data_IF_391842670115
#
_entry.id   IF_391842670115
#
_cell.length_a   1.000
_cell.length_b   1.000
_cell.length_c   1.000
_cell.angle_alpha   90.00
_cell.angle_beta   90.00
_cell.angle_gamma   90.00
#
_symmetry.space_group_name_H-M   'P 1'
#
loop_
_entity.id
_entity.type
_entity.pdbx_description
1 polymer ?
#
# COMPACT_ATOMS: atom_id res chain seq x y z
N UNK A 1 31.27 11.38 0.90
CA UNK A 1 30.86 12.97 0.80
C UNK A 1 30.02 13.44 -0.60
N UNK A 2 29.83 12.29 -1.66
CA UNK A 2 29.26 12.61 -2.51
C UNK A 2 27.36 12.19 -2.21
N UNK A 3 27.50 10.96 -1.65
CA UNK A 3 26.27 9.77 -0.71
C UNK A 3 25.53 10.50 -0.23
N UNK A 4 26.06 11.59 0.69
CA UNK A 4 25.21 12.12 1.96
C UNK A 4 24.45 13.32 1.18
N UNK A 5 25.14 13.87 -0.01
CA UNK A 5 24.43 15.18 -0.37
C UNK A 5 23.42 14.65 -1.26
N UNK A 6 23.23 13.32 -2.00
CA UNK A 6 22.05 13.02 -2.90
C UNK A 6 20.80 12.86 -1.95
N UNK A 7 21.49 12.14 -0.50
CA UNK A 7 20.44 11.94 0.43
C UNK A 7 19.60 13.15 0.77
N UNK A 8 20.76 14.13 1.22
CA UNK A 8 19.85 15.52 1.60
C UNK A 8 18.85 16.18 0.59
N UNK A 9 19.67 16.20 -1.04
CA UNK A 9 18.54 16.94 -1.80
C UNK A 9 17.40 15.95 -1.96
N UNK A 10 17.34 14.45 -1.90
CA UNK A 10 16.10 13.72 -2.40
C UNK A 10 15.27 14.32 -0.78
N UNK A 11 16.32 14.29 0.38
CA UNK A 11 15.24 14.58 1.63
C UNK A 11 14.81 16.16 1.10
N UNK A 12 15.09 17.20 0.93
CA UNK A 12 14.36 18.27 0.48
C UNK A 12 13.65 18.13 -0.15
N UNK A 13 13.43 17.70 -1.41
CA UNK A 13 12.56 17.79 -2.00
C UNK A 13 11.07 17.16 -1.69
N UNK A 14 10.87 15.92 -0.77
CA UNK A 14 9.74 15.59 0.14
C UNK A 14 9.84 16.21 1.62
N UNK A 15 10.52 17.17 2.02
CA UNK A 15 10.08 17.98 3.29
C UNK A 15 9.33 19.54 2.92
N UNK A 16 9.38 20.14 1.61
CA UNK A 16 8.80 21.10 1.08
C UNK A 16 7.53 20.98 0.35
N UNK A 17 6.77 19.38 0.07
CA UNK A 17 5.94 19.48 -0.70
C UNK A 17 4.80 19.34 0.16
N UNK A 18 3.73 20.25 0.50
CA UNK A 18 2.97 19.93 1.62
C UNK A 18 2.07 18.02 1.30
N UNK A 19 2.80 17.48 2.48
CA UNK A 19 2.56 16.04 2.38
C UNK A 19 1.45 16.24 3.68
N UNK A 20 -0.06 16.52 3.07
CA UNK A 20 -0.91 17.30 4.01
C UNK A 20 -1.24 15.52 4.52
N UNK A 21 -0.78 15.87 5.63
CA UNK A 21 -1.09 14.02 6.59
C UNK A 21 -2.54 13.61 6.29
N UNK A 22 -3.32 13.85 5.47
CA UNK A 22 -4.78 13.28 4.75
C UNK A 22 -4.47 12.06 4.90
N UNK A 23 -5.31 11.10 4.89
CA UNK A 23 -5.64 9.49 4.75
C UNK A 23 -5.62 9.47 3.32
N UNK A 24 -4.99 8.37 2.80
CA UNK A 24 -4.87 7.79 1.15
C UNK A 24 -6.06 7.53 0.37
N UNK A 25 -6.97 8.39 1.01
CA UNK A 25 -8.74 8.43 0.37
C UNK A 25 -8.61 10.24 -0.25
N UNK A 26 -7.75 10.85 -0.07
CA UNK A 26 -8.04 12.28 -0.66
C UNK A 26 -8.34 12.26 -2.07
N UNK A 27 -9.59 12.11 -2.34
CA UNK A 27 -9.21 12.23 -3.83
C UNK A 27 -9.29 13.82 -4.44
N UNK A 28 -8.40 14.31 -5.54
CA UNK A 28 -7.86 15.74 -5.66
C UNK A 28 -9.84 16.15 -6.23
N UNK A 29 -10.35 17.21 -5.93
CA UNK A 29 -11.57 17.87 -6.26
C UNK A 29 -12.53 16.89 -7.17
N UNK A 30 -12.56 16.27 -6.64
CA UNK A 30 -13.59 15.30 -7.31
C UNK A 30 -15.08 15.31 -6.50
N UNK A 31 -15.85 15.14 -7.73
CA UNK A 31 -17.40 15.40 -7.26
C UNK A 31 -18.08 14.58 -5.93
N UNK A 32 -16.93 13.34 -5.79
CA UNK A 32 -17.18 12.48 -4.71
C UNK A 32 -16.95 13.16 -3.50
N UNK A 33 -16.33 14.38 -3.42
CA UNK A 33 -15.81 15.23 -2.22
C UNK A 33 -16.95 15.95 -1.53
N UNK A 34 -18.23 16.35 -2.49
CA UNK A 34 -19.43 16.99 -1.96
C UNK A 34 -20.61 15.81 -1.55
N UNK A 35 -19.93 14.44 -1.22
CA UNK A 35 -20.95 13.67 -0.82
C UNK A 35 -20.73 13.18 0.51
N UNK A 36 -21.43 12.59 1.56
CA UNK A 36 -21.13 11.37 2.27
C UNK A 36 -20.81 10.23 1.61
N UNK A 37 -19.59 9.60 2.31
CA UNK A 37 -19.49 8.39 2.00
C UNK A 37 -19.19 7.08 2.83
N UNK A 38 -19.56 6.42 2.71
CA UNK A 38 -19.10 4.95 3.27
C UNK A 38 -18.47 3.79 2.69
N UNK A 39 -17.41 3.23 3.38
CA UNK A 39 -16.00 2.31 2.23
C UNK A 39 -16.75 1.02 3.33
N UNK A 40 -16.88 0.42 2.28
CA UNK A 40 -17.18 -1.13 3.51
C UNK A 40 -16.12 -1.70 3.00
N UNK A 41 -15.16 -2.73 3.50
CA UNK A 41 -14.18 -3.62 3.31
C UNK A 41 -13.92 -5.33 4.16
N UNK A 42 -13.24 -5.89 3.56
CA UNK A 42 -13.36 -7.53 4.67
C UNK A 42 -11.79 -7.54 4.93
N UNK A 43 -11.66 -7.58 5.52
CA UNK A 43 -10.00 -8.19 6.13
C UNK A 43 -9.89 -9.25 5.84
N UNK A 44 -9.02 -8.96 4.32
CA UNK A 44 -8.26 -9.96 3.95
C UNK A 44 -9.24 -10.19 2.16
N UNK A 45 -10.46 -10.14 1.87
CA UNK A 45 -11.18 -10.36 0.56
C UNK A 45 -12.72 -10.09 0.84
N UNK A 46 -12.45 -9.33 0.14
CA UNK A 46 -14.29 -8.72 -0.18
C UNK A 46 -14.50 -9.84 -1.77
N UNK A 47 -15.17 -10.92 -1.01
CA UNK A 47 -15.94 -11.66 -2.38
C UNK A 47 -17.09 -10.67 -3.01
N UNK A 48 -17.10 -11.31 -4.38
CA UNK A 48 -18.74 -10.67 -5.37
C UNK A 48 -19.47 -11.64 -4.71
N UNK A 49 -19.59 -12.92 -3.91
CA UNK A 49 -20.99 -13.27 -3.70
C UNK A 49 -21.31 -12.23 -2.63
N UNK A 50 -20.69 -11.19 -1.80
CA UNK A 50 -21.50 -10.01 -0.56
C UNK A 50 -21.75 -8.95 -1.46
N UNK A 51 -20.92 -8.75 -2.92
CA UNK A 51 -21.83 -7.71 -3.49
C UNK A 51 -23.27 -7.64 -3.36
N UNK A 52 -23.56 -8.66 -3.96
CA UNK A 52 -25.45 -8.56 -3.45
C UNK A 52 -26.03 -8.29 -2.31
N UNK A 53 -25.67 -8.53 -1.19
CA UNK A 53 -26.04 -8.33 0.21
C UNK A 53 -25.76 -6.59 0.25
N UNK A 54 -24.67 -6.25 -0.14
CA UNK A 54 -24.44 -4.91 -0.09
C UNK A 54 -25.46 -3.88 -1.00
N UNK A 55 -25.51 -4.12 -2.11
CA UNK A 55 -26.09 -3.97 -3.31
C UNK A 55 -27.53 -3.68 -2.84
N UNK A 56 -28.29 -4.83 -2.64
CA UNK A 56 -29.43 -4.78 -1.30
C UNK A 56 -29.56 -4.08 -0.51
N UNK A 57 -28.79 -3.40 0.53
CA UNK A 57 -28.70 -3.05 1.40
C UNK A 57 -28.65 -1.37 1.00
N UNK A 58 -28.06 -1.14 0.10
CA UNK A 58 -27.83 0.19 -0.69
C UNK A 58 -29.12 0.55 -1.40
N UNK A 59 -29.76 -0.18 -1.94
CA UNK A 59 -31.24 0.11 -2.25
C UNK A 59 -32.29 0.43 -1.93
N UNK A 60 -32.24 -0.02 -0.45
CA UNK A 60 -32.70 0.28 0.80
C UNK A 60 -32.69 1.60 1.24
N UNK A 61 -31.23 2.47 1.24
CA UNK A 61 -30.55 3.46 1.19
C UNK A 61 -31.48 4.39 0.11
N UNK A 62 -31.34 4.01 -0.79
CA UNK A 62 -31.88 4.62 -1.72
C UNK A 62 -30.23 5.64 -2.23
N UNK A 63 -29.00 4.71 -1.98
CA UNK A 63 -27.78 5.62 -2.04
C UNK A 63 -26.85 5.09 -3.53
N UNK A 64 -26.28 5.48 -3.83
CA UNK A 64 -25.37 5.36 -4.79
C UNK A 64 -23.74 4.36 -4.60
N UNK A 65 -23.61 2.99 -5.19
CA UNK A 65 -22.87 2.30 -4.68
C UNK A 65 -21.52 1.79 -6.19
N UNK A 66 -20.17 1.89 -5.88
CA UNK A 66 -19.62 1.48 -6.84
C UNK A 66 -18.56 0.12 -5.98
N UNK A 67 -18.24 0.01 -6.76
CA UNK A 67 -17.03 -1.62 -6.40
C UNK A 67 -15.85 -1.15 -6.81
N UNK A 68 -14.41 -0.97 -6.21
CA UNK A 68 -13.40 -0.49 -6.48
C UNK A 68 -12.59 -1.81 -5.97
N UNK A 69 -12.09 -2.67 -7.03
CA UNK A 69 -10.64 -3.62 -7.24
C UNK A 69 -9.39 -3.65 -6.70
N UNK A 70 -8.62 -4.38 -5.98
CA UNK A 70 -7.29 -3.60 -5.60
C UNK A 70 -6.57 -4.80 -5.92
N UNK A 71 -5.47 -4.63 -6.52
CA UNK A 71 -4.56 -5.60 -6.70
C UNK A 71 -3.30 -5.35 -6.92
N UNK A 72 -2.06 -5.95 -6.73
CA UNK A 72 -0.96 -5.97 -7.02
C UNK A 72 -0.60 -7.40 -8.31
N UNK A 73 0.10 -6.67 -9.74
CA UNK A 73 -0.04 -7.46 -11.04
C UNK A 73 1.46 -6.99 -11.01
N UNK A 74 1.54 -8.19 -12.12
CA UNK A 74 3.00 -7.96 -12.24
C UNK A 74 3.50 -7.34 -13.39
N UNK A 75 4.90 -6.91 -13.52
CA UNK A 75 4.99 -6.04 -14.83
C UNK A 75 6.33 -6.66 -15.33
N UNK A 76 5.64 -7.13 -16.17
CA UNK A 76 7.15 -8.15 -17.95
C UNK A 76 7.71 -6.85 -18.03
N UNK A 77 7.28 -5.97 -19.30
CA UNK A 77 7.84 -5.28 -20.34
C UNK A 77 7.19 -4.44 -20.68
N UNK A 78 8.10 -3.12 -21.00
CA UNK A 78 7.59 -1.60 -21.47
C UNK A 78 8.00 -2.09 -22.88
N UNK A 79 7.31 -1.24 -23.84
CA UNK A 79 7.95 -0.77 -24.95
C UNK A 79 7.10 0.45 -25.12
N UNK A 80 7.69 0.85 -26.39
CA UNK A 80 7.05 2.14 -27.19
C UNK A 80 5.87 1.63 -28.26
N UNK A 81 5.74 2.96 -28.79
CA UNK A 81 4.77 2.33 -29.57
C UNK A 81 5.30 1.40 -30.60
N UNK A 82 6.45 2.29 -31.35
CA UNK A 82 6.91 0.95 -32.41
C UNK A 82 7.71 0.08 -31.92
N UNK A 83 7.31 -0.80 -31.04
CA UNK A 83 8.24 -1.81 -29.83
C UNK A 83 9.29 -1.30 -29.70
N UNK A 84 9.97 -0.86 -29.44
CA UNK A 84 11.12 -1.00 -28.90
C UNK A 84 11.26 -0.83 -27.52
N UNK A 85 11.94 -1.41 -26.73
CA UNK A 85 11.79 -2.18 -25.46
C UNK A 85 12.59 -0.96 -24.86
N UNK A 86 11.49 -0.34 -23.69
CA UNK A 86 12.23 0.35 -22.54
C UNK A 86 12.55 -0.40 -21.46
N UNK A 87 11.85 -1.37 -20.60
CA UNK A 87 11.93 -2.20 -19.47
C UNK A 87 11.90 -3.76 -19.75
N UNK A 88 12.73 -4.71 -19.39
CA UNK A 88 12.83 -6.12 -18.80
C UNK A 88 12.75 -6.49 -17.96
N UNK A 89 12.39 -7.99 -18.01
CA UNK A 89 12.67 -8.44 -16.61
C UNK A 89 13.60 -9.97 -16.50
N UNK A 90 14.03 -10.08 -15.49
CA UNK A 90 14.98 -11.01 -14.88
C UNK A 90 14.04 -12.14 -15.55
N UNK A 91 14.31 -13.59 -15.70
CA UNK A 91 13.78 -14.48 -16.34
C UNK A 91 12.76 -15.14 -14.95
N UNK A 92 11.91 -15.70 -15.13
CA UNK A 92 10.90 -15.48 -14.05
C UNK A 92 10.90 -14.72 -12.55
N UNK A 93 11.29 -13.41 -13.15
CA UNK A 93 11.07 -12.51 -12.04
C UNK A 93 9.64 -11.35 -13.05
N UNK A 94 8.90 -10.24 -12.07
CA UNK A 94 8.22 -9.60 -12.61
C UNK A 94 8.38 -8.04 -11.72
N UNK A 95 8.44 -7.52 -12.24
CA UNK A 95 7.91 -5.77 -11.04
C UNK A 95 7.04 -5.94 -10.86
N UNK A 96 5.93 -5.63 -10.11
CA UNK A 96 4.77 -5.16 -9.28
C UNK A 96 3.95 -3.98 -9.02
N UNK A 97 3.34 -3.49 -9.62
CA UNK A 97 2.61 -1.96 -9.28
C UNK A 97 1.04 -2.26 -8.48
N UNK A 98 0.55 -1.48 -8.25
CA UNK A 98 -0.70 -1.63 -7.34
C UNK A 98 -1.82 -1.17 -8.37
N UNK A 99 -2.69 -1.32 -8.71
CA UNK A 99 -3.77 -1.36 -9.76
C UNK A 99 -5.09 -1.04 -8.56
N UNK A 100 -5.94 -0.41 -9.00
CA UNK A 100 -7.21 0.07 -8.67
C UNK A 100 -7.91 0.06 -10.07
N UNK A 101 -9.22 -0.58 -9.88
CA UNK A 101 -9.74 -1.13 -10.71
C UNK A 101 -11.51 -0.30 -10.27
N UNK A 102 -12.04 0.40 -11.60
CA UNK A 102 -13.12 1.30 -11.01
C UNK A 102 -14.23 1.09 -12.55
N UNK A 103 -15.26 0.93 -12.19
CA UNK A 103 -16.79 0.64 -12.68
C UNK A 103 -16.82 2.13 -13.50
N UNK A 104 -16.61 2.07 -14.98
CA UNK A 104 -17.07 3.08 -16.63
C UNK A 104 -18.22 3.95 -16.01
N UNK A 105 -19.41 3.33 -15.31
CA UNK A 105 -20.85 3.70 -14.59
C UNK A 105 -20.36 5.20 -13.82
N UNK A 106 -19.77 4.72 -13.01
CA UNK A 106 -19.08 5.87 -11.58
C UNK A 106 -18.32 6.57 -11.76
N UNK A 107 -17.20 6.13 -12.71
CA UNK A 107 -16.09 6.44 -12.89
C UNK A 107 -15.74 8.67 -12.68
N UNK A 108 -17.00 9.05 -13.29
CA UNK A 108 -17.27 10.38 -13.53
C UNK A 108 -17.36 11.12 -11.69
N UNK A 109 -17.82 10.32 -11.20
CA UNK A 109 -17.67 10.84 -9.65
C UNK A 109 -16.51 11.05 -9.24
N UNK A 110 -15.38 10.01 -9.72
CA UNK A 110 -14.08 10.11 -8.60
C UNK A 110 -12.67 11.08 -9.65
N UNK A 111 -13.27 11.18 -11.11
CA UNK A 111 -11.68 11.74 -11.77
C UNK A 111 -12.55 13.02 -12.48
N UNK A 112 -11.92 13.47 -13.15
CA UNK A 112 -12.81 14.73 -13.84
C UNK A 112 -12.94 13.85 -15.49
N UNK A 113 -13.78 15.03 -16.53
CA UNK A 113 -13.75 13.89 -17.82
C UNK A 113 -12.72 13.21 -18.46
N UNK A 114 -11.63 13.85 -18.66
CA UNK A 114 -10.21 13.59 -18.99
C UNK A 114 -9.89 12.18 -19.14
N UNK A 115 -9.54 12.43 -17.52
CA UNK A 115 -9.48 11.04 -16.94
C UNK A 115 -10.24 9.59 -17.31
N UNK A 116 -11.49 10.26 -17.05
CA UNK A 116 -12.77 9.57 -17.40
C UNK A 116 -12.88 8.75 -18.62
N UNK A 117 -12.10 9.79 -19.49
CA UNK A 117 -12.52 9.30 -20.92
C UNK A 117 -10.90 8.10 -21.19
N UNK A 118 -10.42 7.98 -20.62
CA UNK A 118 -8.86 7.55 -20.78
C UNK A 118 -9.39 6.04 -20.41
N UNK A 119 -10.30 5.86 -18.97
CA UNK A 119 -9.94 4.67 -18.26
C UNK A 119 -11.59 4.13 -19.34
N UNK A 120 -12.79 4.54 -19.37
CA UNK A 120 -13.26 4.16 -20.07
C UNK A 120 -12.93 3.86 -21.19
N UNK A 121 -11.80 4.13 -21.99
CA UNK A 121 -11.53 3.51 -23.11
C UNK A 121 -10.45 2.25 -23.23
N UNK A 122 -10.37 1.41 -21.88
CA UNK A 122 -10.15 0.31 -21.76
C UNK A 122 -8.40 1.08 -21.60
N UNK A 123 -7.56 2.54 -21.69
CA UNK A 123 -6.47 2.47 -21.35
C UNK A 123 -5.92 2.77 -19.50
N UNK A 124 -4.61 2.51 -19.76
CA UNK A 124 -4.03 2.49 -18.10
C UNK A 124 -3.77 4.31 -17.82
N UNK A 125 -4.14 4.45 -16.60
CA UNK A 125 -3.65 6.06 -16.19
C UNK A 125 -2.33 5.54 -15.35
N UNK A 126 -1.67 5.89 -15.45
CA UNK A 126 -0.11 5.62 -14.21
C UNK A 126 -0.06 6.70 -13.58
N UNK A 127 0.29 6.73 -12.48
CA UNK A 127 0.88 7.87 -11.66
C UNK A 127 2.11 7.66 -12.03
N UNK A 128 2.71 9.71 -11.26
CA UNK A 128 4.29 10.15 -12.28
C UNK A 128 5.63 9.23 -11.55
N UNK A 129 5.32 8.61 -10.34
CA UNK A 129 6.35 7.95 -9.73
C UNK A 129 6.85 7.12 -10.41
N UNK A 130 5.44 6.02 -11.31
CA UNK A 130 5.55 4.81 -11.60
C UNK A 130 6.12 5.16 -13.12
N UNK A 131 5.16 5.99 -13.70
CA UNK A 131 5.86 6.37 -15.16
C UNK A 131 7.75 6.93 -15.32
N UNK A 132 8.34 7.43 -14.31
CA UNK A 132 9.20 7.78 -13.88
C UNK A 132 10.52 6.57 -13.46
N UNK A 133 9.85 5.85 -12.97
CA UNK A 133 10.68 4.31 -12.48
C UNK A 133 10.52 3.44 -13.60
N UNK A 134 9.76 3.25 -14.69
CA UNK A 134 9.19 2.22 -15.71
C UNK A 134 10.01 3.16 -17.11
N UNK A 135 9.74 4.45 -17.02
CA UNK A 135 9.91 5.06 -17.90
C UNK A 135 8.84 4.98 -19.38
N UNK A 136 8.09 5.39 -18.66
CA UNK A 136 6.74 5.48 -19.37
C UNK A 136 6.37 6.46 -19.49
N UNK A 137 6.00 6.65 -21.42
CA UNK A 137 5.45 7.64 -21.86
C UNK A 137 3.33 7.03 -22.57
N UNK A 138 2.93 8.56 -22.79
CA UNK A 138 1.98 8.24 -23.37
C UNK A 138 1.80 7.50 -24.40
N UNK A 139 1.35 6.56 -24.47
CA UNK A 139 0.75 5.55 -25.83
C UNK A 139 1.74 4.66 -25.57
N UNK A 140 2.94 4.29 -24.38
CA UNK A 140 3.88 2.90 -24.57
C UNK A 140 2.84 1.85 -23.84
N UNK A 141 3.31 1.00 -24.67
CA UNK A 141 2.31 -0.85 -24.36
C UNK A 141 2.88 -0.86 -22.72
N UNK A 142 2.42 -1.48 -21.80
CA UNK A 142 2.60 -2.13 -20.66
C UNK A 142 2.33 -3.49 -20.91
N UNK A 143 2.61 -4.77 -21.29
CA UNK A 143 2.95 -6.22 -20.47
C UNK A 143 2.21 -6.44 -19.29
N UNK A 144 1.17 -6.35 -18.37
CA UNK A 144 0.95 -6.64 -17.36
C UNK A 144 0.50 -8.74 -17.10
N UNK A 145 1.34 -8.94 -16.04
CA UNK A 145 0.68 -10.81 -15.58
C UNK A 145 -0.20 -10.36 -14.55
N UNK A 146 -1.34 -10.44 -14.68
CA UNK A 146 -2.72 -10.67 -13.92
C UNK A 146 -1.97 -11.85 -13.07
N UNK A 147 -2.89 -11.47 -11.94
CA UNK A 147 -3.64 -12.79 -10.42
C UNK A 147 -3.90 -14.26 -11.24
N UNK A 148 -3.88 -14.31 -12.50
CA UNK A 148 -4.55 -15.42 -13.43
C UNK A 148 -3.30 -16.25 -14.13
N UNK A 149 -2.22 -15.21 -14.24
CA UNK A 149 -0.94 -15.94 -14.90
C UNK A 149 -1.39 -15.66 -16.21
N UNK A 150 -1.94 -14.49 -16.56
CA UNK A 150 -2.26 -14.44 -18.17
C UNK A 150 -1.75 -12.95 -18.27
N UNK A 151 -1.06 -12.99 -19.38
CA UNK A 151 -0.70 -11.82 -20.02
C UNK A 151 -1.84 -10.70 -20.77
N UNK A 152 -1.75 -9.62 -20.15
CA UNK A 152 -2.20 -8.74 -20.85
C UNK A 152 -1.23 -7.50 -21.32
N UNK A 153 -1.59 -7.10 -22.46
CA UNK A 153 -0.91 -5.75 -22.80
C UNK A 153 -1.91 -4.30 -22.69
N UNK A 154 -1.33 -3.43 -22.22
CA UNK A 154 -2.16 -2.39 -21.86
C UNK A 154 -1.81 -0.86 -22.78
N UNK A 155 -2.45 -0.11 -23.39
CA UNK A 155 -1.88 1.31 -23.36
C UNK A 155 -1.69 2.15 -22.16
N UNK A 156 -1.09 3.14 -22.07
CA UNK A 156 -0.56 3.77 -21.14
C UNK A 156 -1.51 5.31 -22.00
N UNK A 157 -2.35 5.53 -21.52
CA UNK A 157 -3.42 6.73 -22.04
C UNK A 157 -3.04 8.03 -21.03
N UNK A 158 -2.58 7.99 -20.09
CA UNK A 158 -2.38 9.64 -19.23
C UNK A 158 -1.44 9.27 -18.05
N UNK A 159 -0.92 10.13 -18.01
CA UNK A 159 -0.11 10.00 -16.48
C UNK A 159 -0.57 11.22 -15.78
N UNK A 160 -0.53 10.82 -14.39
CA UNK A 160 -1.14 11.78 -13.36
C UNK A 160 -0.05 11.70 -12.43
N UNK A 161 -0.40 12.75 -10.61
CA UNK A 161 -0.16 12.85 -9.51
C UNK A 161 -0.36 11.63 -9.00
N UNK A 162 0.97 11.05 -8.17
CA UNK A 162 0.44 10.30 -7.10
C UNK A 162 -1.09 10.57 -6.47
N UNK A 163 -0.95 11.72 -5.41
CA UNK A 163 -2.31 12.15 -5.17
C UNK A 163 -3.35 11.60 -5.89
N UNK A 164 -3.82 12.62 -6.87
CA UNK A 164 -5.01 12.12 -7.79
C UNK A 164 -5.32 10.96 -8.16
N UNK A 165 -4.27 9.60 -8.02
CA UNK A 165 -4.73 8.24 -8.27
C UNK A 165 -4.83 7.74 -6.54
N UNK A 166 -4.93 8.68 -5.61
CA UNK A 166 -5.41 7.51 -4.12
C UNK A 166 -3.73 7.06 -3.99
N UNK A 167 -2.34 7.36 -4.17
CA UNK A 167 -1.22 6.79 -4.07
C UNK A 167 -1.48 5.08 -4.82
N UNK A 168 -2.29 5.00 -5.44
CA UNK A 168 -2.10 3.63 -6.52
C UNK A 168 -1.14 4.06 -7.62
N UNK A 169 -0.38 3.29 -8.33
CA UNK A 169 0.59 2.88 -8.78
C UNK A 169 -0.39 2.97 -10.46
N UNK A 170 -1.27 2.77 -10.58
CA UNK A 170 -2.63 2.81 -11.65
C UNK A 170 -3.88 2.60 -11.40
N UNK A 171 -4.33 3.14 -12.32
CA UNK A 171 -5.93 2.61 -12.38
C UNK A 171 -6.60 2.38 -14.24
N UNK A 172 -7.06 1.08 -13.98
CA UNK A 172 -8.33 1.02 -14.73
C UNK A 172 -9.61 0.77 -15.07
N UNK A 173 -10.34 0.37 -15.95
CA UNK A 173 -11.82 0.13 -15.69
C UNK A 173 -12.08 -1.21 -15.18
N UNK A 174 -12.97 -1.64 -14.47
CA UNK A 174 -13.42 -2.89 -13.86
C UNK A 174 -13.10 -4.19 -14.89
N UNK A 175 -13.49 -3.86 -16.22
CA UNK A 175 -12.96 -4.83 -17.04
C UNK A 175 -11.78 -5.74 -17.82
N UNK A 176 -10.84 -4.58 -17.70
CA UNK A 176 -9.75 -4.44 -17.84
C UNK A 176 -9.34 -5.28 -16.18
N UNK A 177 -9.69 -5.22 -15.41
CA UNK A 177 -9.53 -5.48 -14.21
C UNK A 177 -9.76 -7.15 -14.03
N UNK A 178 -11.12 -7.47 -14.47
CA UNK A 178 -11.58 -9.09 -14.82
C UNK A 178 -10.62 -9.65 -15.49
N UNK A 179 -9.78 -9.16 -16.82
CA UNK A 179 -8.96 -9.46 -17.19
C UNK A 179 -7.83 -10.07 -17.10
N UNK A 180 -7.16 -9.14 -16.12
CA UNK A 180 -5.94 -9.46 -15.08
C UNK A 180 -6.28 -10.29 -14.03
N UNK A 181 -7.67 -10.95 -13.98
CA UNK A 181 -8.12 -11.87 -12.78
C UNK A 181 -8.23 -11.34 -11.25
N UNK A 182 -8.33 -10.08 -11.72
CA UNK A 182 -8.94 -8.99 -10.18
C UNK A 182 -10.39 -9.42 -9.69
N UNK A 183 -10.54 -10.27 -9.03
CA UNK A 183 -11.77 -10.72 -8.49
C UNK A 183 -11.96 -10.78 -6.86
N UNK A 184 -11.11 -10.24 -6.48
CA UNK A 184 -10.86 -10.28 -4.94
C UNK A 184 -10.41 -8.10 -4.29
N UNK A 185 -10.13 -8.34 -2.96
CA UNK A 185 -9.76 -7.20 -2.83
C UNK A 185 -10.47 -6.01 -2.93
N UNK A 186 -11.58 -6.43 -3.02
CA UNK A 186 -13.17 -5.50 -3.31
C UNK A 186 -13.46 -4.25 -2.28
N UNK A 187 -13.38 -3.17 -2.48
CA UNK A 187 -14.42 -2.49 -1.55
C UNK A 187 -15.56 -1.73 -2.25
N UNK A 188 -16.62 -1.89 -1.99
CA UNK A 188 -17.81 -1.14 -1.92
C UNK A 188 -17.67 0.87 -1.82
N UNK A 189 -18.00 1.62 -2.28
CA UNK A 189 -17.82 2.59 -1.80
C UNK A 189 -19.40 3.02 -2.09
N UNK A 190 -19.66 4.31 -1.06
CA UNK A 190 -21.18 4.10 -1.14
C UNK A 190 -21.10 5.81 -0.91
N UNK A 191 -22.21 6.21 -1.49
CA UNK A 191 -22.43 7.67 -1.71
C UNK A 191 -23.64 8.37 -1.77
N UNK A 192 -24.12 9.37 -1.52
CA UNK A 192 -24.91 10.22 -1.39
C UNK A 192 -25.51 11.70 -0.51
N UNK A 193 -25.84 12.65 -1.08
CA UNK A 193 -25.57 13.99 -0.66
C UNK A 193 -25.97 14.21 0.94
N UNK A 194 -26.77 12.76 1.53
CA UNK A 194 -26.74 13.00 2.81
C UNK A 194 -26.94 11.45 3.06
N UNK A 195 -26.19 10.62 4.06
CA UNK A 195 -26.20 9.39 4.38
C UNK A 195 -26.85 9.44 5.59
N UNK A 196 -28.31 8.91 6.57
CA UNK A 196 -28.64 8.10 7.31
C UNK A 196 -27.68 7.26 8.00
N UNK A 197 -26.86 7.37 9.12
CA UNK A 197 -25.77 6.29 9.56
C UNK A 197 -26.50 5.27 10.62
N UNK A 198 -27.14 5.64 11.15
CA UNK A 198 -28.35 5.00 12.61
C UNK A 198 -28.97 4.12 11.23
N UNK A 199 -29.62 4.19 9.96
CA UNK A 199 -30.52 3.51 9.32
C UNK A 199 -29.59 2.66 8.52
N UNK A 200 -28.26 2.88 7.75
CA UNK A 200 -27.20 2.22 7.87
C UNK A 200 -26.63 1.16 8.54
N UNK A 201 -26.02 1.35 9.92
CA UNK A 201 -25.55 0.83 10.71
C UNK A 201 -27.20 -0.16 10.91
N UNK A 202 -28.52 -0.32 11.02
CA UNK A 202 -29.46 -1.21 11.27
C UNK A 202 -29.24 -2.13 9.94
N UNK A 203 -29.44 -1.51 8.83
CA UNK A 203 -28.87 -2.25 7.33
C UNK A 203 -28.00 -3.19 7.44
N UNK A 204 -26.66 -2.76 7.67
CA UNK A 204 -25.36 -3.60 7.71
C UNK A 204 -25.69 -4.45 9.28
N UNK A 205 -26.43 -4.62 9.87
CA UNK A 205 -26.49 -5.90 11.00
C UNK A 205 -26.98 -6.59 10.37
N UNK A 206 -27.69 -6.46 8.94
CA UNK A 206 -28.22 -7.87 8.28
C UNK A 206 -27.36 -8.71 7.51
N UNK A 207 -25.86 -7.93 6.90
CA UNK A 207 -24.84 -8.27 6.27
C UNK A 207 -24.12 -9.64 6.62
N UNK A 208 -24.59 -10.65 6.54
CA UNK A 208 -23.89 -11.88 7.45
C UNK A 208 -22.61 -12.38 7.52
N UNK A 209 -22.33 -11.62 6.91
CA UNK A 209 -20.20 -11.98 6.48
C UNK A 209 -19.70 -11.26 7.89
N UNK A 210 -19.05 -11.91 8.92
CA UNK A 210 -18.85 -11.48 10.27
C UNK A 210 -17.40 -10.70 10.18
N UNK A 211 -16.54 -10.38 8.74
CA UNK A 211 -15.54 -10.04 8.68
C UNK A 211 -15.31 -8.87 7.92
N UNK A 212 -16.70 -8.37 7.48
CA UNK A 212 -16.89 -6.87 7.06
C UNK A 212 -17.26 -5.54 7.86
N UNK A 213 -16.00 -4.77 7.30
CA UNK A 213 -16.02 -3.64 7.86
C UNK A 213 -16.88 -2.19 7.40
N UNK A 214 -17.11 -1.66 7.77
CA UNK A 214 -17.55 -0.24 7.04
C UNK A 214 -16.40 1.25 8.00
N UNK A 215 -16.48 2.19 7.52
CA UNK A 215 -15.75 3.10 7.96
C UNK A 215 -16.79 4.59 6.81
N UNK A 216 -16.96 5.67 7.95
CA UNK A 216 -17.14 6.44 6.98
C UNK A 216 -16.18 7.62 6.99
N UNK A 217 -16.20 8.35 6.06
CA UNK A 217 -15.54 9.42 5.60
C UNK A 217 -14.68 10.34 6.72
N UNK A 218 -14.73 9.79 7.99
CA UNK A 218 -13.81 10.41 8.94
C UNK A 218 -12.24 10.11 8.96
N UNK A 219 -11.99 11.62 8.59
CA UNK A 219 -10.43 11.21 9.27
C UNK A 219 -10.10 10.85 10.47
N UNK A 220 -9.56 9.62 10.95
CA UNK A 220 -9.18 9.62 12.19
C UNK A 220 -8.12 10.22 12.26
N UNK A 221 -7.88 11.21 13.00
CA UNK A 221 -6.23 11.89 13.18
C UNK A 221 -5.50 11.03 14.05
N UNK A 222 -5.85 10.16 14.87
CA UNK A 222 -4.75 9.34 15.45
C UNK A 222 -4.27 8.44 14.89
N UNK A 223 -4.52 8.23 13.59
CA UNK A 223 -4.34 6.79 12.47
C UNK A 223 -2.85 7.17 12.56
N UNK A 224 -2.08 6.41 13.15
CA UNK A 224 -0.44 6.08 12.28
C UNK A 224 -0.84 5.87 10.92
N UNK A 225 -0.30 7.01 9.89
CA UNK A 225 -0.17 6.92 8.41
C UNK A 225 1.20 6.27 8.07
N UNK A 226 1.16 5.17 7.35
CA UNK A 226 1.58 4.64 6.63
C UNK A 226 2.34 4.79 4.85
N UNK A 227 3.44 4.61 4.57
CA UNK A 227 4.05 5.06 3.25
C UNK A 227 2.77 4.12 2.19
N UNK A 228 2.72 4.89 1.47
CA UNK A 228 2.19 4.19 0.30
C UNK A 228 2.97 3.49 -0.79
N UNK A 229 2.58 2.21 -1.25
CA UNK A 229 4.04 1.51 -1.85
C UNK A 229 4.78 1.89 -3.07
N UNK A 230 4.09 3.26 -3.48
CA UNK A 230 4.78 4.15 -4.42
C UNK A 230 6.05 4.83 -3.85
N UNK A 231 5.86 5.35 -2.90
CA UNK A 231 6.64 5.96 -2.08
C UNK A 231 7.69 4.96 -1.18
N UNK A 232 7.35 3.92 -1.03
CA UNK A 232 8.00 2.95 -0.20
C UNK A 232 8.73 2.65 -1.64
N UNK A 233 8.82 2.45 -2.86
CA UNK A 233 9.28 1.74 -4.38
C UNK A 233 10.58 3.32 -4.06
N UNK A 234 10.29 4.58 -4.33
CA UNK A 234 10.70 5.72 -3.98
C UNK A 234 12.44 5.68 -2.99
N UNK A 235 11.58 5.28 -1.70
CA UNK A 235 12.68 5.28 -0.78
C UNK A 235 13.60 4.86 -0.70
N UNK A 236 13.54 3.19 -0.38
CA UNK A 236 13.67 1.76 -0.58
C UNK A 236 14.12 1.28 -1.53
N UNK A 237 13.61 1.63 -2.98
CA UNK A 237 13.88 0.82 -3.91
C UNK A 237 13.01 -0.21 -4.27
N UNK A 238 13.41 -0.18 -5.56
CA UNK A 238 12.02 -1.20 -6.40
C UNK A 238 12.46 -3.04 -6.69
N UNK A 239 11.73 -3.62 -6.68
CA UNK A 239 12.57 -4.77 -7.09
C UNK A 239 11.60 -5.19 -7.84
N UNK A 240 12.39 -6.69 -8.78
CA UNK A 240 11.09 -7.61 -9.34
C UNK A 240 11.39 -8.90 -8.16
N UNK A 241 9.90 -9.72 -8.43
CA UNK A 241 9.83 -10.69 -7.57
C UNK A 241 9.43 -11.44 -8.14
N UNK A 242 10.08 -12.95 -7.35
CA UNK A 242 9.53 -13.95 -8.13
C UNK A 242 8.72 -15.11 -6.92
N UNK A 243 7.52 -15.56 -7.41
CA UNK A 243 6.33 -16.12 -6.89
C UNK A 243 6.95 -17.16 -6.56
N UNK A 244 6.89 -17.94 -5.07
CA UNK A 244 7.28 -19.03 -4.39
C UNK A 244 5.83 -19.82 -3.79
N UNK A 245 6.09 -20.73 -3.11
CA UNK A 245 5.10 -21.21 -2.71
C UNK A 245 4.03 -20.48 -1.64
N UNK A 246 2.81 -20.58 -2.02
CA UNK A 246 1.79 -19.91 -1.33
C UNK A 246 1.88 -18.63 -1.35
N UNK A 247 2.63 -17.54 0.10
CA UNK A 247 3.05 -16.59 0.01
C UNK A 247 4.04 -15.95 0.13
N UNK A 248 5.04 -16.80 0.30
CA UNK A 248 6.30 -16.48 -0.21
C UNK A 248 7.01 -16.09 -1.22
N UNK A 249 7.64 -14.77 -1.28
CA UNK A 249 8.32 -13.99 -2.53
C UNK A 249 9.74 -14.37 -2.69
N UNK A 250 10.35 -14.56 -3.28
CA UNK A 250 11.93 -14.06 -3.88
C UNK A 250 12.36 -12.42 -4.35
N UNK A 251 13.08 -11.67 -3.98
CA UNK A 251 12.96 -10.58 -4.23
C UNK A 251 14.35 -10.79 -5.54
N UNK A 252 14.52 -9.58 -5.83
CA UNK A 252 15.46 -9.82 -6.72
C UNK A 252 17.01 -9.98 -6.22
N UNK A 253 18.03 -10.56 -6.98
CA UNK A 253 19.30 -10.62 -6.00
C UNK A 253 20.09 -9.45 -5.78
N UNK A 254 20.02 -8.60 -6.67
CA UNK A 254 20.75 -7.69 -7.03
C UNK A 254 20.77 -6.70 -5.66
N UNK A 255 19.57 -6.13 -5.72
CA UNK A 255 18.78 -5.34 -4.83
C UNK A 255 18.56 -5.76 -3.50
N UNK A 256 18.28 -7.12 -3.28
CA UNK A 256 18.58 -8.05 -2.14
C UNK A 256 20.14 -7.22 -1.63
N UNK A 257 21.17 -7.87 -2.27
CA UNK A 257 22.16 -7.51 -1.77
C UNK A 257 22.85 -6.52 -1.83
N UNK A 258 22.58 -5.50 -2.36
CA UNK A 258 22.74 -4.07 -2.27
C UNK A 258 21.80 -3.50 -0.85
N UNK A 259 20.27 -3.75 -0.61
CA UNK A 259 19.78 -3.26 0.57
C UNK A 259 19.84 -3.87 1.83
N UNK A 260 20.05 -5.30 1.79
CA UNK A 260 19.39 -5.96 3.07
C UNK A 260 20.58 -6.91 3.55
N UNK A 261 21.05 -6.09 4.96
CA UNK A 261 22.15 -6.54 5.78
C UNK A 261 21.90 -7.18 7.24
N UNK A 262 22.66 -8.16 7.42
CA UNK A 262 22.58 -8.24 8.98
C UNK A 262 23.31 -7.79 9.56
N UNK A 263 22.91 -7.17 10.81
CA UNK A 263 23.55 -6.66 11.94
C UNK A 263 23.13 -6.88 13.50
N UNK A 264 23.46 -6.75 14.61
CA UNK A 264 23.51 -7.08 15.84
C UNK A 264 22.68 -6.01 16.46
N UNK A 265 21.53 -5.84 16.70
CA UNK A 265 20.68 -4.81 17.35
C UNK A 265 20.59 -4.58 18.88
N UNK A 266 20.43 -3.70 19.84
CA UNK A 266 20.12 -3.59 20.79
C UNK A 266 18.89 -4.87 21.49
N UNK A 267 18.93 -5.14 22.42
CA UNK A 267 17.52 -6.26 22.94
C UNK A 267 17.38 -7.50 21.89
N UNK A 268 16.90 -7.00 20.34
CA UNK A 268 16.76 -8.30 19.45
C UNK A 268 17.83 -8.98 18.69
N UNK A 269 19.15 -8.83 19.20
CA UNK A 269 20.01 -9.61 18.46
C UNK A 269 20.17 -9.11 17.11
N UNK A 270 20.68 -10.30 16.76
CA UNK A 270 21.38 -10.63 15.15
C UNK A 270 19.94 -10.53 14.27
N UNK A 271 19.30 -9.26 13.27
CA UNK A 271 18.57 -9.40 12.58
C UNK A 271 18.94 -9.05 10.83
N UNK A 272 18.22 -9.56 10.26
CA UNK A 272 18.39 -8.39 8.58
C UNK A 272 16.89 -7.96 8.46
N UNK A 273 17.69 -6.72 7.91
CA UNK A 273 16.72 -5.24 7.74
C UNK A 273 17.13 -4.42 6.49
N UNK A 274 16.56 -3.57 5.86
CA UNK A 274 16.86 -2.79 4.89
C UNK A 274 18.12 -1.92 5.29
N UNK A 275 19.22 -1.55 5.12
CA UNK A 275 20.60 -0.47 5.15
C UNK A 275 20.15 0.45 6.28
N UNK A 276 18.77 1.16 5.29
CA UNK A 276 18.24 2.23 6.28
C UNK A 276 17.45 2.07 6.85
N UNK A 277 17.17 1.10 7.69
CA UNK A 277 16.44 1.17 8.50
C UNK A 277 17.43 1.01 10.31
N UNK A 278 18.81 0.53 9.91
CA UNK A 278 19.48 0.75 11.51
C UNK A 278 19.55 1.91 12.30
N UNK A 279 19.55 3.19 11.84
CA UNK A 279 19.47 3.95 12.33
C UNK A 279 18.42 4.15 13.02
N UNK A 280 17.13 4.48 12.71
CA UNK A 280 15.88 4.28 13.50
C UNK A 280 15.58 3.19 14.47
N UNK A 281 16.26 2.15 13.99
CA UNK A 281 15.61 1.05 14.60
C UNK A 281 16.75 0.94 15.74
N UNK A 282 18.14 1.24 16.05
CA UNK A 282 18.98 1.18 17.15
C UNK A 282 18.73 2.26 17.95
N UNK A 283 18.36 3.49 17.21
CA UNK A 283 17.83 4.49 18.55
C UNK A 283 16.44 4.35 19.18
N UNK A 284 15.92 3.43 18.53
CA UNK A 284 14.50 3.23 19.20
C UNK A 284 14.83 2.15 20.79
N UNK A 285 15.55 1.48 20.09
CA UNK A 285 15.66 0.18 20.66
C UNK A 285 16.94 0.75 21.90
N UNK A 286 17.90 1.73 21.78
CA UNK A 286 18.61 1.86 23.03
C UNK A 286 17.71 2.88 23.69
N UNK A 287 16.95 3.96 23.29
CA UNK A 287 15.83 5.00 24.25
C UNK A 287 15.26 3.98 24.82
N UNK A 288 14.93 2.46 24.61
CA UNK A 288 13.76 1.58 25.07
C UNK A 288 14.90 0.90 26.55
N UNK A 289 15.93 0.75 26.16
CA UNK A 289 17.09 0.52 26.94
C UNK A 289 17.24 1.29 28.48
N UNK A 290 17.47 2.69 27.90
CA UNK A 290 18.16 3.91 28.95
C UNK A 290 16.75 3.90 29.63
N UNK A 291 15.56 3.77 29.11
CA UNK A 291 13.82 3.78 29.84
C UNK A 291 13.74 2.75 30.74
N UNK A 292 14.40 1.51 30.76
CA UNK A 292 14.17 0.64 31.56
C UNK A 292 13.11 -0.54 31.52
N UNK A 293 12.72 0.04 29.53
CA UNK A 293 11.46 -0.95 29.00
C UNK A 293 12.00 -2.32 28.24
N UNK A 294 12.99 -2.95 28.05
CA UNK A 294 13.78 -3.28 27.53
C UNK A 294 12.99 -5.02 27.90
N UNK A 295 12.44 -5.33 28.91
CA UNK A 295 11.98 -6.77 29.34
C UNK A 295 10.68 -6.68 28.78
N UNK A 296 10.08 -5.37 28.29
CA UNK A 296 8.96 -5.35 27.41
C UNK A 296 8.23 -6.08 26.28
N UNK A 297 10.03 -6.25 25.74
CA UNK A 297 9.76 -6.75 24.34
C UNK A 297 10.09 -8.39 24.11
N UNK A 298 9.53 -8.69 23.66
CA UNK A 298 9.35 -10.63 23.20
C UNK A 298 10.60 -10.44 22.47
N UNK A 299 12.03 -11.09 22.58
CA UNK A 299 12.54 -11.51 21.34
C UNK A 299 12.65 -12.89 20.65
N UNK A 300 11.81 -13.79 22.03
CA UNK A 300 11.60 -15.13 21.14
C UNK A 300 10.27 -14.58 20.10
N UNK A 301 9.46 -13.32 20.06
CA UNK A 301 8.57 -13.65 19.41
C UNK A 301 8.99 -13.03 17.62
N UNK A 302 10.05 -11.99 18.52
CA UNK A 302 10.46 -11.44 16.65
C UNK A 302 11.24 -12.47 16.20
N UNK A 303 12.12 -12.74 16.93
CA UNK A 303 12.59 -13.95 16.19
C UNK A 303 11.66 -15.14 15.70
N UNK A 304 10.80 -15.73 15.76
CA UNK A 304 9.74 -16.13 15.67
C UNK A 304 8.75 -15.81 14.26
N UNK A 305 8.99 -14.52 14.04
CA UNK A 305 7.96 -13.87 13.04
C UNK A 305 9.02 -13.81 12.19
N UNK A 306 10.20 -14.14 12.08
CA UNK A 306 11.10 -13.49 10.86
C UNK A 306 12.13 -12.13 10.60
N UNK A 307 12.11 -11.25 11.82
CA UNK A 307 12.94 -10.27 11.73
C UNK A 307 12.44 -9.28 10.99
N UNK A 308 13.51 -8.70 10.71
CA UNK A 308 12.79 -7.20 9.57
C UNK A 308 12.54 -7.90 8.04
N UNK A 309 13.35 -8.59 7.55
CA UNK A 309 13.10 -8.95 6.13
C UNK A 309 12.70 -10.58 6.30
N UNK A 310 11.27 -10.75 5.77
CA UNK A 310 10.66 -11.70 5.48
C UNK A 310 9.76 -11.65 4.20
N UNK A 311 10.26 -11.57 2.97
CA UNK A 311 9.49 -11.19 2.01
C UNK A 311 8.36 -11.55 1.41
N UNK A 312 6.87 -11.33 1.39
CA UNK A 312 5.83 -12.11 1.43
C UNK A 312 4.85 -11.47 0.95
N UNK A 313 3.95 -12.19 0.41
CA UNK A 313 2.62 -11.20 0.32
C UNK A 313 1.81 -10.84 2.00
N UNK A 314 0.95 -9.43 2.05
CA UNK A 314 0.58 -9.95 3.38
C UNK A 314 -0.72 -10.55 3.35
N UNK A 315 -1.15 -11.20 2.32
CA UNK A 315 -2.62 -12.42 2.36
C UNK A 315 -1.85 -13.65 1.87
N UNK A 316 -1.82 -14.67 3.09
CA UNK A 316 -0.97 -16.11 2.58
C UNK A 316 -2.26 -16.93 1.65
N UNK A 317 -3.26 -16.17 1.24
CA UNK A 317 -4.24 -16.67 0.46
C UNK A 317 -4.78 -16.30 -0.80
N UNK A 318 -4.08 -15.05 -0.84
CA UNK A 318 -4.00 -14.38 -2.07
C UNK A 318 -2.82 -14.13 -3.16
N UNK A 319 -2.80 -14.53 -4.19
CA UNK A 319 -2.22 -14.50 -5.23
C UNK A 319 -2.63 -12.55 -5.81
N UNK A 320 -1.95 -12.09 -6.23
CA UNK A 320 -2.21 -10.46 -6.40
C UNK A 320 -2.38 -10.11 -4.75
N UNK A 321 -2.03 -10.00 -4.01
CA UNK A 321 -2.07 -9.56 -2.62
C UNK A 321 -1.04 -8.54 -2.38
N UNK A 322 -1.18 -7.29 -1.60
CA UNK A 322 -0.10 -6.49 -1.40
C UNK A 322 1.15 -7.09 -0.93
N UNK A 323 2.29 -6.17 -1.23
CA UNK A 323 3.74 -7.04 -0.77
C UNK A 323 3.77 -6.22 0.30
N UNK A 324 3.97 -7.42 1.73
CA UNK A 324 4.21 -6.73 2.20
C UNK A 324 5.80 -5.90 2.71
N UNK A 325 5.46 -4.84 4.23
CA UNK A 325 6.73 -4.15 4.19
C UNK A 325 7.79 -4.74 4.76
N UNK A 326 7.46 -6.41 5.19
CA UNK A 326 8.95 -6.87 5.18
C UNK A 326 9.85 -7.28 4.18
N UNK A 327 9.16 -7.38 3.28
CA UNK A 327 10.18 -7.56 1.78
C UNK A 327 10.71 -6.71 1.82
N UNK A 328 11.02 -5.18 2.10
CA UNK A 328 11.70 -4.42 2.01
C UNK A 328 13.24 -4.14 3.38
N UNK A 329 12.11 -5.21 4.17
CA UNK A 329 13.43 -5.38 5.13
C UNK A 329 12.76 -4.08 6.14
N UNK A 330 11.69 -3.38 6.03
CA UNK A 330 11.60 -1.45 7.02
C UNK A 330 10.66 -2.11 7.82
N UNK A 331 9.94 -3.54 7.89
CA UNK A 331 8.99 -3.27 9.14
C UNK A 331 9.84 -4.65 10.34
N UNK A 332 8.75 -4.79 11.48
CA UNK A 332 8.99 -5.35 12.45
C UNK A 332 8.09 -6.07 13.30
N UNK A 333 8.00 -7.25 13.57
CA UNK A 333 6.91 -7.42 14.81
C UNK A 333 7.45 -8.04 15.76
N UNK A 334 7.22 -7.45 16.66
CA UNK A 334 7.43 -7.42 18.16
C UNK A 334 6.22 -8.02 19.08
N UNK A 335 6.27 -8.91 20.34
CA UNK A 335 4.81 -8.98 21.37
C UNK A 335 3.70 -9.72 20.48
N UNK A 336 3.95 -10.31 19.75
CA UNK A 336 2.84 -11.26 19.27
C UNK A 336 1.45 -12.12 20.06
N UNK A 337 1.62 -11.70 21.32
CA UNK A 337 0.78 -12.33 22.30
C UNK A 337 0.48 -11.49 23.21
N UNK A 338 1.28 -10.43 23.50
CA UNK A 338 0.94 -9.11 24.30
C UNK A 338 0.75 -8.22 24.02
N UNK A 339 -0.14 -7.47 25.23
CA UNK A 339 -0.28 -5.72 24.82
C UNK A 339 1.06 -5.11 24.53
N UNK A 340 1.55 -3.89 24.32
CA UNK A 340 2.45 -2.87 24.24
C UNK A 340 2.27 -2.07 25.30
N UNK A 341 3.82 -2.11 26.28
CA UNK A 341 3.82 -0.91 27.12
C UNK A 341 3.94 0.34 26.26
N UNK A 342 2.47 1.43 26.78
CA UNK A 342 2.27 2.97 25.34
C UNK A 342 3.63 3.12 25.31
N UNK A 343 4.59 3.70 26.31
CA UNK A 343 5.80 4.51 25.65
C UNK A 343 6.21 3.79 25.04
N UNK A 344 6.34 2.63 25.02
CA UNK A 344 7.49 1.54 23.62
C UNK A 344 6.57 2.24 22.56
N UNK A 345 5.61 2.28 22.07
CA UNK A 345 5.01 3.17 20.88
C UNK A 345 5.24 4.47 20.58
N UNK A 346 4.88 5.35 21.54
CA UNK A 346 5.52 6.33 21.50
C UNK A 346 7.14 6.71 21.43
N UNK A 347 8.05 5.61 21.70
CA UNK A 347 9.40 5.82 21.02
C UNK A 347 9.35 5.51 20.00
N UNK A 348 9.09 4.36 18.92
CA UNK A 348 9.11 3.79 17.99
C UNK A 348 8.39 5.00 16.90
N UNK A 349 7.41 5.36 17.42
CA UNK A 349 6.46 6.41 17.02
C UNK A 349 7.72 8.03 16.43
N UNK A 350 8.70 7.85 17.76
CA UNK A 350 8.98 9.68 17.64
C UNK A 350 10.24 8.88 16.88
N UNK A 351 11.10 7.39 16.94
CA UNK A 351 11.52 7.26 15.56
C UNK A 351 11.64 7.29 14.20
N UNK A 352 10.37 7.56 13.93
CA UNK A 352 9.71 7.64 12.40
C UNK A 352 8.84 5.79 12.32
N UNK A 353 8.28 5.36 13.21
CA UNK A 353 7.78 4.26 13.19
C UNK A 353 6.61 4.36 12.75
N UNK A 354 5.45 3.87 11.89
CA UNK A 354 4.13 3.77 12.33
C UNK A 354 4.22 2.59 12.85
N UNK A 355 2.76 2.51 13.99
CA UNK A 355 2.16 1.26 14.80
C UNK A 355 1.24 0.89 13.70
N UNK A 356 0.83 0.04 14.07
CA UNK A 356 -0.32 -1.35 12.93
C UNK A 356 -1.81 -1.48 13.91
N UNK A 357 -1.30 -1.12 15.08
CA UNK A 357 -2.62 -1.06 16.80
C UNK A 357 -3.00 0.36 16.31
N UNK A 358 -3.08 0.88 15.66
CA UNK A 358 -4.35 2.42 15.33
C UNK A 358 -4.90 1.95 13.79
N UNK A 359 -4.34 1.11 13.34
CA UNK A 359 -5.03 1.05 11.71
C UNK A 359 -6.77 0.63 11.85
N UNK A 360 -7.79 0.59 10.78
CA UNK A 360 -8.88 -0.02 11.20
C UNK A 360 -9.06 -1.41 11.07
N UNK A 361 -7.78 -2.40 11.00
CA UNK A 361 -7.76 -3.52 10.78
C UNK A 361 -6.19 -3.89 12.10
N UNK A 362 -6.27 -3.48 13.08
CA UNK A 362 -5.51 -3.38 14.10
C UNK A 362 -4.35 -4.58 13.74
N UNK A 363 -3.30 -4.32 13.70
CA UNK A 363 -2.20 -5.49 13.67
C UNK A 363 -0.98 -4.72 14.44
N UNK A 364 -1.30 -4.97 16.55
CA UNK A 364 -0.49 -4.17 17.36
C UNK A 364 0.46 -5.29 17.25
N UNK A 365 1.20 -6.36 16.79
CA UNK A 365 2.49 -6.37 16.67
C UNK A 365 3.44 -5.70 15.97
N UNK A 366 2.55 -5.32 14.63
CA UNK A 366 3.10 -4.30 13.49
C UNK A 366 3.80 -2.94 13.90
N UNK A 367 5.15 -2.77 13.61
CA UNK A 367 5.71 -1.52 13.51
C UNK A 367 6.57 -1.29 11.81
N UNK A 368 6.29 -0.60 11.17
CA UNK A 368 6.82 -0.21 9.68
C UNK A 368 7.31 1.67 9.96
N UNK A 369 8.62 0.96 8.89
CA UNK A 369 9.43 2.55 8.80
C UNK A 369 8.47 3.66 8.17
N UNK A 370 8.19 4.69 8.43
CA UNK A 370 7.59 5.80 7.78
C UNK A 370 8.58 7.03 7.04
N UNK A 371 9.40 7.09 7.96
CA UNK A 371 9.63 8.84 8.18
C UNK A 371 11.13 8.14 8.81
N UNK A 372 12.01 8.79 7.84
CA UNK A 372 13.75 8.78 7.68
C UNK A 372 14.07 10.04 8.58
N UNK A 373 13.44 11.49 8.52
CA UNK A 373 13.80 12.50 9.17
C UNK A 373 13.68 12.36 10.40
N UNK A 374 12.76 11.85 11.02
CA UNK A 374 12.57 11.38 12.08
C UNK A 374 13.97 11.28 12.73
N UNK A 375 14.74 10.48 12.58
CA UNK A 375 16.29 9.49 12.91
C UNK A 375 17.32 10.96 12.81
N UNK A 376 16.87 10.91 11.86
CA UNK A 376 18.36 11.99 11.68
C UNK A 376 18.03 13.82 12.41
N UNK A 377 17.11 14.20 12.89
CA UNK A 377 16.57 15.18 13.62
C UNK A 377 17.29 15.04 15.05
N UNK A 378 16.97 13.46 15.89
CA UNK A 378 17.70 12.89 17.28
C UNK A 378 18.93 13.18 17.09
N UNK A 379 19.97 12.52 15.94
CA UNK A 379 20.63 12.28 15.86
C UNK A 379 21.93 13.49 15.94
N UNK A 380 21.12 14.00 15.76
CA UNK A 380 21.74 15.86 15.68
C UNK A 380 21.18 16.50 16.97
N UNK A 381 20.41 16.07 17.95
CA UNK A 381 20.54 16.85 18.85
C UNK A 381 21.07 15.98 20.24
#
# INVERSE_FOLDING_TARGET
MLFTLLATALLNIFVTSDINHDSPTVYSENKINNYDVITISQSGSLFYSVTNEIIDSVNKLNSNVTFIGRANVGVESVVTLNNDVKLSTLENYLYNISLKTIESSTVDYFYNDEVSKVIKNNQLVVSNLTAERYNLSINDKINLIGMNNEPLEITVGMILKDSELGWFEGVVNKDIGYKLGIYRNIQAIIWDKEINENHFVELYKNIKYKKVKYTFRESNPNKNWVLPTALVKEMFGDFQIKERDGTWITTEPSWREENIQAKKVPILGTTRCHRLMWEPLEGALNQILQEGLADTLSIKDFKKSGGCYAPRRINRFDAGGSISRHAWGIAIDINTKSSYHPRVVEIFNSWGFAWGGTWTSPDEMHFELRDLSASISKASS
#
